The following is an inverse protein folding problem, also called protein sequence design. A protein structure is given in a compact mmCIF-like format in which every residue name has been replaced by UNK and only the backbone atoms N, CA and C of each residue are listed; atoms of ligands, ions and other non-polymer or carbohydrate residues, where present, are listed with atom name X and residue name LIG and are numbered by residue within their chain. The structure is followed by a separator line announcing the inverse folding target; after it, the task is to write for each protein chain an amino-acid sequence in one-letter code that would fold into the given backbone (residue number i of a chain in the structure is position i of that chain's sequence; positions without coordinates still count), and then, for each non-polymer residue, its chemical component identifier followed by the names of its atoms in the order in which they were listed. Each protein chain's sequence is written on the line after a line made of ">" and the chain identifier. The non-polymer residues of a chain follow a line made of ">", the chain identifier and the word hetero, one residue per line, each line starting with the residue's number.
data_IF_153880051108
#
_entry.id   IF_153880051108
#
_cell.length_a   1.000
_cell.length_b   1.000
_cell.length_c   1.000
_cell.angle_alpha   90.00
_cell.angle_beta   90.00
_cell.angle_gamma   90.00
#
_symmetry.space_group_name_H-M   'P 1'
#
loop_
_entity.id
_entity.type
_entity.pdbx_description
1 polymer ?
#
# COMPACT_ATOMS: atom_id res chain seq x y z
N UNK A 1 25.05 20.01 4.29
CA UNK A 1 24.51 19.15 5.08
C UNK A 1 23.10 18.81 4.67
N UNK A 2 23.05 17.43 3.87
CA UNK A 2 21.62 16.75 3.95
C UNK A 2 20.47 17.39 3.41
N UNK A 3 19.95 17.46 2.32
CA UNK A 3 19.20 16.82 1.66
C UNK A 3 19.34 16.34 0.34
N UNK A 4 18.59 15.20 -0.26
CA UNK A 4 17.66 15.21 -1.31
C UNK A 4 17.81 13.39 -1.64
N UNK A 5 17.38 12.52 -0.93
CA UNK A 5 16.83 11.11 -1.22
C UNK A 5 15.59 10.95 -1.30
N UNK A 6 14.98 12.03 -2.04
CA UNK A 6 13.14 11.90 -2.13
C UNK A 6 12.69 12.02 -3.82
N UNK A 7 13.61 11.16 -4.38
CA UNK A 7 13.76 11.38 -6.16
C UNK A 7 14.01 10.18 -7.06
N UNK A 8 13.70 9.44 -6.32
CA UNK A 8 13.72 8.23 -7.44
C UNK A 8 12.43 7.68 -7.85
N UNK A 9 10.77 7.90 -7.21
CA UNK A 9 9.58 7.61 -7.29
C UNK A 9 9.13 8.38 -8.57
N UNK A 10 8.40 7.98 -9.62
CA UNK A 10 7.57 8.88 -10.29
C UNK A 10 6.09 9.71 -9.61
N UNK A 11 6.08 10.66 -10.09
CA UNK A 11 4.97 11.33 -9.21
C UNK A 11 3.86 10.85 -9.30
N UNK A 12 3.30 9.72 -9.94
CA UNK A 12 1.87 8.77 -9.44
C UNK A 12 2.36 7.78 -8.71
N UNK A 13 3.95 7.21 -8.43
CA UNK A 13 4.01 6.73 -6.93
C UNK A 13 4.55 6.95 -5.90
N UNK A 14 4.81 8.31 -6.04
CA UNK A 14 5.35 8.77 -4.68
C UNK A 14 3.49 9.42 -4.19
N UNK A 15 2.48 9.70 -5.42
CA UNK A 15 1.27 9.98 -4.63
C UNK A 15 0.52 8.80 -4.11
N UNK A 16 0.83 7.50 -4.65
CA UNK A 16 0.39 6.13 -4.25
C UNK A 16 0.73 6.13 -2.92
N UNK A 17 2.25 6.41 -2.52
CA UNK A 17 3.14 6.19 -1.36
C UNK A 17 2.78 6.66 -0.30
N UNK A 18 2.11 8.22 -0.66
CA UNK A 18 1.69 9.20 0.18
C UNK A 18 0.13 8.78 0.93
N UNK A 19 -1.04 8.29 -0.14
CA UNK A 19 -1.76 7.67 0.33
C UNK A 19 -1.76 6.45 1.08
N UNK A 20 -0.79 5.71 0.78
CA UNK A 20 -0.56 4.55 2.04
C UNK A 20 -0.48 5.01 3.35
N UNK A 21 0.69 6.01 3.33
CA UNK A 21 1.24 6.94 5.01
C UNK A 21 -0.08 6.98 5.46
N UNK A 22 -0.21 7.87 4.53
CA UNK A 22 -1.69 8.58 5.50
C UNK A 22 -2.80 8.07 5.89
N UNK A 23 -3.09 6.27 4.95
CA UNK A 23 -4.08 5.63 5.49
C UNK A 23 -3.50 4.74 6.66
N UNK A 24 -1.98 5.07 6.50
CA UNK A 24 -2.02 4.07 8.19
C UNK A 24 -1.63 5.13 9.38
N UNK A 25 -1.46 6.31 9.18
CA UNK A 25 -1.46 7.22 10.04
C UNK A 25 -3.10 7.75 10.49
N UNK A 26 -3.86 7.36 9.41
CA UNK A 26 -5.49 7.58 10.31
C UNK A 26 -5.71 6.32 10.88
N UNK A 27 -5.26 5.62 10.81
CA UNK A 27 -5.82 4.11 11.49
C UNK A 27 -4.93 4.42 12.62
N UNK A 28 -3.90 4.91 12.87
CA UNK A 28 -3.34 4.76 14.13
C UNK A 28 -3.63 6.24 14.45
N UNK A 29 -5.01 7.34 14.45
CA UNK A 29 -5.78 8.06 15.03
C UNK A 29 -5.32 9.32 14.55
N UNK A 30 -4.61 9.25 13.78
CA UNK A 30 -3.78 10.89 13.59
C UNK A 30 -5.22 11.76 12.95
N UNK A 31 -5.18 12.88 13.05
CA UNK A 31 -5.95 14.04 11.77
C UNK A 31 -5.43 14.14 10.97
N UNK A 32 -6.60 14.55 9.76
CA UNK A 32 -5.57 14.93 8.28
C UNK A 32 -4.84 16.28 8.78
N UNK A 33 -5.13 17.13 9.28
CA UNK A 33 -3.77 18.18 9.89
C UNK A 33 -2.41 17.65 10.41
N UNK A 34 -2.45 16.99 11.08
CA UNK A 34 -0.82 16.08 11.60
C UNK A 34 -0.66 15.10 10.68
N UNK A 35 -1.24 14.79 9.34
CA UNK A 35 -0.90 13.97 8.78
C UNK A 35 -0.31 14.55 7.15
N UNK A 36 -1.18 15.80 7.14
CA UNK A 36 -0.34 16.84 6.15
C UNK A 36 0.53 17.11 6.04
N UNK A 37 1.21 17.92 7.45
CA UNK A 37 2.43 18.36 8.38
C UNK A 37 3.61 16.74 8.30
N UNK A 38 2.69 15.81 8.95
CA UNK A 38 4.11 14.28 8.77
C UNK A 38 4.03 13.95 7.44
N UNK A 39 3.41 14.02 6.72
CA UNK A 39 4.43 13.73 4.90
C UNK A 39 4.82 14.95 4.38
N UNK A 40 4.80 16.30 4.53
CA UNK A 40 5.00 17.27 3.49
C UNK A 40 4.00 17.63 2.58
N UNK A 41 2.64 17.41 3.10
CA UNK A 41 1.90 17.31 1.89
C UNK A 41 1.22 18.71 1.66
N UNK A 42 0.77 18.93 0.42
CA UNK A 42 0.32 20.42 -0.14
C UNK A 42 -1.30 19.88 -0.02
N UNK A 43 -2.16 21.39 -0.15
CA UNK A 43 -3.35 21.19 0.57
C UNK A 43 -4.50 20.50 -0.56
N UNK A 44 -3.75 20.44 -1.88
CA UNK A 44 -4.67 19.40 -3.02
C UNK A 44 -4.49 17.89 -2.46
N UNK A 45 -3.26 17.95 -2.49
CA UNK A 45 -2.58 16.31 -1.92
C UNK A 45 -3.63 16.07 -0.86
N UNK A 46 -3.96 16.71 0.30
CA UNK A 46 -4.57 16.16 1.25
C UNK A 46 -5.95 15.64 0.86
N UNK A 47 -6.61 16.98 -0.10
CA UNK A 47 -7.55 16.76 -0.36
C UNK A 47 -8.13 15.39 -1.01
N UNK A 48 -7.34 15.61 -1.84
CA UNK A 48 -7.47 14.04 -2.52
C UNK A 48 -7.22 13.20 -1.84
N UNK A 49 -6.60 12.13 -0.73
CA UNK A 49 -6.18 11.42 -0.05
C UNK A 49 -7.49 11.56 0.81
N UNK A 50 -8.16 12.60 1.19
CA UNK A 50 -9.77 12.51 1.89
C UNK A 50 -10.99 12.04 0.81
N UNK A 51 -10.82 12.49 0.04
CA UNK A 51 -11.59 11.86 -1.03
C UNK A 51 -11.51 10.44 -1.29
N UNK A 52 -10.20 10.33 -1.49
CA UNK A 52 -10.47 8.76 -1.71
C UNK A 52 -10.22 7.65 -0.58
N UNK A 53 -10.20 8.27 0.45
CA UNK A 53 -10.67 7.20 1.53
C UNK A 53 -11.82 7.14 1.83
N UNK A 54 -12.75 8.49 2.25
CA UNK A 54 -14.06 8.62 2.34
C UNK A 54 -14.91 7.24 1.18
N UNK A 55 -14.38 7.96 -0.28
CA UNK A 55 -15.65 6.94 -1.32
C UNK A 55 -15.20 5.46 -1.23
N UNK A 56 -13.84 5.05 -0.58
CA UNK A 56 -13.64 3.37 -0.40
C UNK A 56 -14.30 3.32 0.96
N UNK A 57 -14.50 3.85 2.02
CA UNK A 57 -15.65 3.27 3.08
C UNK A 57 -16.88 3.60 3.15
N UNK A 58 -17.13 4.81 1.94
CA UNK A 58 -18.64 4.62 1.33
C UNK A 58 -19.20 3.52 0.33
N UNK A 59 -18.05 3.02 -0.36
CA UNK A 59 -18.43 1.79 -1.19
C UNK A 59 -18.62 0.63 -0.38
N UNK A 60 -17.50 0.34 0.61
CA UNK A 60 -17.83 -1.14 1.63
C UNK A 60 -19.18 -0.59 2.67
N UNK A 61 -19.60 0.61 2.81
CA UNK A 61 -21.17 1.00 3.63
C UNK A 61 -21.88 0.54 2.43
N UNK A 62 -21.68 1.08 1.45
CA UNK A 62 -23.00 0.66 0.15
C UNK A 62 -22.97 -1.00 0.54
N UNK A 63 -22.12 -1.56 0.01
CA UNK A 63 -21.76 -3.17 0.08
C UNK A 63 -22.32 -3.92 1.18
N UNK A 64 -21.91 -3.80 1.82
CA UNK A 64 -22.95 -3.85 3.32
C UNK A 64 -24.62 -3.87 3.71
N UNK A 65 -24.82 -2.81 2.93
CA UNK A 65 -25.97 -2.33 2.81
C UNK A 65 -27.05 -2.98 1.81
N UNK A 66 -26.40 -3.23 0.51
CA UNK A 66 -27.23 -3.71 -0.35
C UNK A 66 -26.98 -5.47 -0.12
N UNK A 67 -25.94 -6.12 0.52
CA UNK A 67 -25.92 -7.68 0.59
C UNK A 67 -25.49 -7.34 2.33
N UNK A 68 -26.30 -8.08 3.24
CA UNK A 68 -26.11 -8.04 4.43
C UNK A 68 -25.00 -9.44 4.59
N UNK A 69 -24.77 -10.07 3.85
CA UNK A 69 -23.98 -11.19 4.14
C UNK A 69 -22.59 -10.98 3.32
N UNK A 70 -22.52 -9.76 2.53
CA UNK A 70 -21.27 -9.43 1.63
C UNK A 70 -19.78 -9.16 2.96
N UNK A 71 -18.46 -9.91 2.17
CA UNK A 71 -17.79 -10.42 3.64
C UNK A 71 -16.82 -9.03 2.71
N UNK A 72 -15.66 -8.79 3.08
CA UNK A 72 -14.11 -7.88 2.89
C UNK A 72 -14.51 -8.54 1.30
N UNK A 73 -14.33 -9.70 1.30
CA UNK A 73 -13.33 -10.36 0.06
C UNK A 73 -14.58 -10.05 -0.99
N UNK A 74 -15.45 -9.89 -1.08
CA UNK A 74 -17.04 -9.36 -1.55
C UNK A 74 -16.44 -7.92 -2.57
N UNK A 75 -15.99 -7.14 -2.07
CA UNK A 75 -15.31 -5.33 -1.97
C UNK A 75 -14.80 -5.94 -3.78
N UNK A 76 -15.96 -4.86 -4.53
CA UNK A 76 -15.06 -4.91 -6.44
C UNK A 76 -13.97 -3.84 -6.12
N UNK A 77 -13.02 -4.37 -6.96
CA UNK A 77 -11.79 -3.91 -7.30
C UNK A 77 -11.95 -2.38 -7.77
N UNK A 78 -12.74 -2.34 -8.55
CA UNK A 78 -13.17 -1.36 -9.36
C UNK A 78 -13.49 0.15 -8.09
N UNK A 79 -13.49 -0.48 -6.85
CA UNK A 79 -14.28 0.12 -5.44
C UNK A 79 -13.23 0.64 -4.36
N UNK A 80 -11.74 -0.31 -4.92
CA UNK A 80 -10.74 -0.31 -4.26
C UNK A 80 -9.79 1.28 -3.93
N UNK A 81 -9.06 1.40 -3.27
CA UNK A 81 -8.20 2.26 -3.18
C UNK A 81 -7.13 2.31 -3.80
N UNK A 82 -7.15 1.22 -4.44
CA UNK A 82 -5.43 1.31 -5.56
C UNK A 82 -5.71 2.06 -6.81
N UNK A 83 -4.39 2.27 -7.24
CA UNK A 83 -4.28 3.39 -8.18
C UNK A 83 -5.54 3.27 -9.34
N UNK A 84 -6.38 4.12 -9.95
CA UNK A 84 -6.89 3.87 -11.20
C UNK A 84 -5.91 2.92 -12.19
N UNK A 85 -5.04 3.12 -12.50
CA UNK A 85 -4.47 2.18 -13.42
C UNK A 85 -4.34 0.66 -13.26
N UNK A 86 -3.78 0.80 -11.92
CA UNK A 86 -3.93 -0.43 -11.41
C UNK A 86 -5.10 -1.45 -11.56
N UNK A 87 -6.25 -0.83 -10.68
CA UNK A 87 -7.68 -1.38 -10.78
C UNK A 87 -7.87 -1.97 -12.18
N UNK A 88 -7.74 -1.03 -13.22
CA UNK A 88 -7.89 -1.87 -14.86
C UNK A 88 -7.74 -2.72 -15.64
N UNK A 89 -6.12 -2.29 -14.76
CA UNK A 89 -5.46 -3.51 -15.50
C UNK A 89 -5.74 -5.12 -14.97
N UNK A 90 -5.93 -5.09 -13.71
CA UNK A 90 -5.99 -6.16 -12.40
C UNK A 90 -8.20 -6.45 -13.13
N UNK A 91 -8.59 -5.88 -13.25
CA UNK A 91 -9.63 -6.14 -14.32
C UNK A 91 -9.97 -6.86 -15.14
N UNK A 92 -8.76 -6.55 -16.24
CA UNK A 92 -8.51 -6.90 -17.59
C UNK A 92 -7.79 -8.06 -17.21
N UNK A 93 -7.17 -8.48 -16.12
CA UNK A 93 -6.48 -9.75 -15.96
C UNK A 93 -7.89 -10.70 -15.15
N UNK A 94 -9.12 -10.18 -15.35
CA UNK A 94 -10.01 -11.02 -14.71
C UNK A 94 -10.17 -11.29 -13.28
N UNK A 95 -9.41 -10.30 -12.03
CA UNK A 95 -9.95 -10.11 -10.77
C UNK A 95 -10.74 -9.18 -10.97
N UNK A 96 -11.73 -9.69 -10.31
CA UNK A 96 -13.15 -8.43 -9.97
C UNK A 96 -13.39 -7.88 -8.79
N UNK A 97 -12.65 -8.74 -7.55
CA UNK A 97 -13.08 -9.02 -6.42
C UNK A 97 -11.70 -8.86 -5.53
N UNK A 98 -11.68 -8.35 -4.29
CA UNK A 98 -10.62 -8.46 -3.23
C UNK A 98 -10.56 -10.08 -2.71
N UNK A 99 -11.39 -10.90 -2.77
CA UNK A 99 -10.98 -12.33 -2.44
C UNK A 99 -10.43 -13.10 -3.94
N UNK A 100 -10.69 -12.95 -5.25
CA UNK A 100 -9.87 -13.15 -6.38
C UNK A 100 -8.33 -13.10 -6.37
N UNK A 101 -8.23 -11.63 -5.20
CA UNK A 101 -6.78 -11.37 -5.22
C UNK A 101 -5.84 -12.35 -4.58
N UNK A 102 -6.79 -12.12 -2.91
CA UNK A 102 -6.49 -13.12 -1.95
C UNK A 102 -6.39 -14.39 -2.26
N UNK A 103 -7.33 -15.06 -3.24
CA UNK A 103 -6.90 -16.48 -3.43
C UNK A 103 -5.81 -16.58 -4.39
N UNK A 104 -5.72 -15.90 -5.83
CA UNK A 104 -4.48 -15.69 -6.24
C UNK A 104 -3.10 -15.69 -5.59
N UNK A 105 -2.67 -15.14 -4.67
CA UNK A 105 -1.65 -14.92 -3.62
C UNK A 105 -1.47 -16.43 -2.61
N UNK A 106 -2.73 -16.54 -2.32
CA UNK A 106 -2.69 -17.84 -1.33
C UNK A 106 -2.03 -19.27 -2.10
N UNK A 107 -2.20 -19.29 -3.55
CA UNK A 107 -1.92 -20.40 -4.34
C UNK A 107 -0.56 -20.44 -4.50
N UNK A 108 0.02 -21.23 -4.58
CA UNK A 108 1.56 -21.79 -4.44
C UNK A 108 1.61 -22.12 -5.85
N UNK A 109 1.06 -23.03 -6.76
CA UNK A 109 1.29 -23.48 -7.86
C UNK A 109 0.78 -22.57 -9.32
N UNK A 110 0.57 -21.33 -8.62
CA UNK A 110 -0.10 -20.47 -10.02
C UNK A 110 1.49 -19.10 -9.70
N UNK A 111 1.92 -18.87 -10.55
CA UNK A 111 2.84 -17.99 -11.04
C UNK A 111 2.96 -16.80 -10.36
N UNK A 112 3.36 -16.01 -9.61
CA UNK A 112 3.09 -14.64 -8.84
C UNK A 112 2.48 -13.74 -9.50
N UNK A 113 1.96 -12.70 -9.15
CA UNK A 113 1.22 -11.60 -9.83
C UNK A 113 2.01 -10.56 -10.58
N UNK A 114 3.39 -10.42 -10.63
CA UNK A 114 4.67 -10.26 -11.35
C UNK A 114 4.40 -10.14 -12.56
N UNK A 115 4.16 -11.82 -13.08
CA UNK A 115 4.43 -12.28 -14.61
C UNK A 115 3.22 -12.14 -15.08
N UNK A 116 2.58 -10.89 -14.31
CA UNK A 116 1.29 -10.42 -15.02
C UNK A 116 1.93 -9.22 -15.91
N UNK A 117 1.35 -8.70 -16.97
CA UNK A 117 1.57 -7.63 -18.03
C UNK A 117 1.75 -6.56 -17.48
N UNK A 118 2.81 -5.27 -16.97
CA UNK A 118 2.94 -4.27 -16.29
C UNK A 118 2.45 -4.54 -14.63
N UNK A 119 2.43 -5.46 -13.91
CA UNK A 119 1.97 -5.73 -12.63
C UNK A 119 3.53 -5.86 -12.39
N UNK A 120 4.73 -5.20 -11.74
CA UNK A 120 5.75 -5.22 -11.19
C UNK A 120 6.32 -5.13 -9.79
N UNK A 121 6.98 -5.63 -9.18
CA UNK A 121 7.28 -6.27 -8.05
C UNK A 121 6.28 -4.80 -6.92
N UNK A 122 6.76 -3.57 -7.45
CA UNK A 122 5.93 -2.35 -6.85
C UNK A 122 4.37 -2.60 -6.37
N UNK A 123 4.05 -2.81 -7.98
CA UNK A 123 2.16 -2.86 -7.88
C UNK A 123 1.81 -4.24 -6.87
N UNK A 124 2.61 -5.42 -7.28
CA UNK A 124 2.38 -6.66 -6.14
C UNK A 124 2.47 -5.94 -4.81
N UNK A 125 3.37 -5.69 -4.34
CA UNK A 125 3.45 -4.90 -2.83
C UNK A 125 1.85 -3.73 -2.33
N UNK A 126 1.66 -3.21 -3.37
CA UNK A 126 0.70 -2.20 -2.94
C UNK A 126 -0.13 -3.16 -2.95
N UNK A 127 -0.62 -4.17 -3.42
CA UNK A 127 -1.93 -4.99 -3.69
C UNK A 127 -1.37 -5.89 -2.23
N UNK A 128 -0.68 -6.23 -2.07
CA UNK A 128 -0.29 -7.42 -0.61
C UNK A 128 -0.77 -6.42 0.47
N UNK A 129 -0.54 -5.01 0.46
CA UNK A 129 -1.00 -3.81 1.62
C UNK A 129 -1.66 -3.99 1.68
N UNK A 130 -2.55 -3.49 0.39
CA UNK A 130 -4.07 -3.24 0.46
C UNK A 130 -4.91 -4.36 1.55
N UNK A 131 -4.85 -6.14 1.03
CA UNK A 131 -5.28 -6.65 1.08
C UNK A 131 -4.96 -6.62 3.12
N UNK A 132 -4.14 -6.66 3.34
CA UNK A 132 -3.60 -6.39 4.40
C UNK A 132 -4.52 -5.31 5.44
N UNK A 133 -4.64 -4.74 5.02
CA UNK A 133 -6.06 -3.51 5.18
C UNK A 133 -7.31 -4.21 5.91
N UNK A 134 -7.53 -5.20 5.00
CA UNK A 134 -8.70 -5.76 4.41
C UNK A 134 -8.91 -7.11 5.60
N UNK A 135 -7.59 -7.42 6.40
CA UNK A 135 -7.52 -8.33 6.78
C UNK A 135 -7.73 -9.81 6.32
N UNK A 136 -7.46 -9.12 4.88
CA UNK A 136 -7.24 -10.69 3.93
C UNK A 136 -5.62 -11.30 3.72
N UNK A 137 -4.67 -10.95 3.66
CA UNK A 137 -3.37 -11.17 4.36
C UNK A 137 -2.63 -11.16 5.85
N UNK A 138 -2.02 -11.38 6.11
CA UNK A 138 -0.82 -11.00 7.30
C UNK A 138 -0.45 -9.77 6.92
N UNK A 139 -0.18 -8.61 7.95
CA UNK A 139 0.33 -7.55 7.57
C UNK A 139 1.44 -7.90 7.59
N UNK A 140 2.14 -7.61 6.25
CA UNK A 140 3.72 -7.62 5.98
C UNK A 140 4.07 -6.26 6.46
N UNK A 141 4.34 -6.03 7.64
CA UNK A 141 5.18 -5.53 8.40
C UNK A 141 6.49 -5.04 8.47
N UNK A 142 6.95 -5.86 8.08
CA UNK A 142 8.24 -5.56 7.59
C UNK A 142 9.25 -4.83 7.13
N UNK A 143 8.87 -3.65 7.31
CA UNK A 143 9.21 -2.37 7.00
C UNK A 143 10.62 -2.31 6.82
N UNK A 144 10.84 -3.46 8.04
CA UNK A 144 12.76 -3.46 7.91
C UNK A 144 13.39 -4.41 7.08
N UNK A 145 12.54 -5.16 6.50
CA UNK A 145 13.30 -6.18 5.57
C UNK A 145 12.76 -5.05 4.54
N UNK A 146 11.96 -4.97 4.05
CA UNK A 146 11.79 -3.87 2.67
C UNK A 146 12.78 -3.07 2.75
N UNK A 147 13.17 -2.24 3.73
CA UNK A 147 14.46 -1.24 3.89
C UNK A 147 15.85 -1.56 3.94
N UNK A 148 15.96 -3.38 4.04
CA UNK A 148 17.53 -4.16 3.57
C UNK A 148 17.61 -4.71 2.38
N UNK A 149 16.29 -4.86 1.86
CA UNK A 149 16.20 -5.51 0.63
C UNK A 149 16.41 -4.00 -0.19
N UNK A 150 15.74 -3.36 -0.33
CA UNK A 150 15.80 -1.61 -1.42
C UNK A 150 17.40 -0.81 -1.22
N UNK A 151 18.26 -0.99 0.04
CA UNK A 151 19.27 -0.35 0.37
C UNK A 151 20.16 -1.92 1.16
N UNK A 152 21.16 -2.85 0.68
CA UNK A 152 21.95 -3.62 1.42
C UNK A 152 22.76 -3.15 1.48
N UNK A 153 23.23 -2.16 1.25
CA UNK A 153 24.45 -0.88 2.00
C UNK A 153 24.19 -0.39 3.54
N UNK A 154 22.75 -0.84 4.45
CA UNK A 154 22.75 -0.58 5.36
C UNK A 154 22.05 -1.44 6.31
N UNK A 155 22.53 -2.55 5.96
CA UNK A 155 22.82 -3.76 6.57
C UNK A 155 23.65 -4.31 7.49
N UNK A 156 24.89 -3.99 7.83
CA UNK A 156 25.76 -4.08 8.19
C UNK A 156 26.42 -3.44 8.46
N UNK A 157 26.10 -2.53 9.91
CA UNK A 157 26.73 -1.71 10.92
C UNK A 157 26.73 -2.56 12.49
N UNK A 158 27.42 -3.61 12.07
CA UNK A 158 27.17 -4.80 13.70
C UNK A 158 28.65 -5.24 14.48
N UNK A 159 29.92 -4.40 13.73
CA UNK A 159 31.38 -4.52 14.28
C UNK A 159 31.84 -3.20 13.99
N UNK A 160 31.30 -2.08 15.40
CA UNK A 160 32.55 -1.00 15.57
C UNK A 160 33.66 -1.61 16.71
N UNK A 161 34.21 -2.62 16.20
CA UNK A 161 35.68 -2.95 17.36
C UNK A 161 35.76 -1.78 18.50
N UNK A 162 35.79 -1.95 19.50
CA UNK A 162 35.76 -1.12 20.90
C UNK A 162 36.97 -1.43 21.11
N UNK A 163 38.07 -0.22 20.64
CA UNK A 163 39.05 0.38 21.08
C UNK A 163 39.06 0.68 22.80
N UNK A 164 39.10 0.29 23.80
CA UNK A 164 39.41 1.20 24.90
C UNK A 164 40.21 2.01 24.84
N UNK A 165 40.68 3.24 24.89
CA UNK A 165 41.80 3.91 25.20
C UNK A 165 41.80 4.14 26.51
N UNK A 166 43.57 4.43 26.69
CA UNK A 166 43.99 5.05 27.70
C UNK A 166 44.82 5.94 27.23
#
# INVERSE_FOLDING_TARGET
>A
MTMTVRSMLSRPEQATLNLEDARDLRTAGHSYAQIRQKLGLTASQIALIRRTLKRAKAAQTRMRKNRPDATVRDLSIGQSILPPDLRKRLNAAGFHTLGDLEQRLADPDLPGLETLPAIGPYRVQLIKRMLAHFGLLPETNDLKAAIEELFPELGDDGETSLIPVP
#
